data_IF_937245476436
#
_entry.id   IF_937245476436
#
_cell.length_a   1.000
_cell.length_b   1.000
_cell.length_c   1.000
_cell.angle_alpha   90.00
_cell.angle_beta   90.00
_cell.angle_gamma   90.00
#
_symmetry.space_group_name_H-M   'P 1'
#
loop_
_entity.id
_entity.type
_entity.pdbx_description
1 polymer ?
#
# COMPACT_ATOMS: atom_id res chain seq x y z
N UNK A 1 -17.98 21.04 15.57
CA UNK A 1 -18.60 19.47 15.70
C UNK A 1 -19.03 19.16 14.43
N UNK A 2 -19.19 20.15 13.10
CA UNK A 2 -19.42 19.39 11.83
C UNK A 2 -18.40 18.56 11.40
N UNK A 3 -16.83 19.45 11.25
CA UNK A 3 -15.82 19.37 10.76
C UNK A 3 -15.50 17.80 11.25
N UNK A 4 -15.69 17.18 12.72
CA UNK A 4 -15.14 16.15 13.31
C UNK A 4 -16.09 15.01 12.73
N UNK A 5 -17.31 15.29 12.08
CA UNK A 5 -18.13 14.27 11.59
C UNK A 5 -18.33 14.20 10.57
N UNK A 6 -17.60 15.36 9.66
CA UNK A 6 -17.27 15.15 8.16
C UNK A 6 -16.05 13.99 7.69
N UNK A 7 -15.12 14.69 9.01
CA UNK A 7 -14.40 13.71 9.34
C UNK A 7 -14.27 11.79 9.31
N UNK A 8 -15.16 12.13 10.42
CA UNK A 8 -15.50 10.28 10.83
C UNK A 8 -15.99 9.96 9.56
N UNK A 9 -16.94 10.46 8.96
CA UNK A 9 -17.53 9.93 7.48
C UNK A 9 -16.38 9.75 6.29
N UNK A 10 -15.40 10.67 6.00
CA UNK A 10 -14.73 10.74 5.31
C UNK A 10 -13.61 8.93 5.73
N UNK A 11 -13.60 8.83 7.08
CA UNK A 11 -12.82 7.81 7.98
C UNK A 11 -13.43 6.31 7.65
N UNK A 12 -14.81 6.52 7.66
CA UNK A 12 -15.65 5.24 7.26
C UNK A 12 -15.94 4.92 5.86
N UNK A 13 -16.02 5.99 5.03
CA UNK A 13 -16.02 5.48 3.52
C UNK A 13 -14.99 4.85 2.95
N UNK A 14 -13.51 5.25 3.63
CA UNK A 14 -12.23 4.92 3.22
C UNK A 14 -12.04 3.35 3.97
N UNK A 15 -12.99 2.42 4.48
CA UNK A 15 -13.02 1.57 4.58
C UNK A 15 -13.88 0.51 3.92
N UNK A 16 -14.77 1.36 2.98
CA UNK A 16 -15.88 0.39 1.94
C UNK A 16 -14.42 -0.78 1.46
N UNK A 17 -15.23 -2.31 1.68
CA UNK A 17 -14.56 -3.35 1.39
C UNK A 17 -13.62 -2.84 -0.65
N UNK A 18 -12.80 -2.72 -0.37
CA UNK A 18 -12.22 -3.03 -2.35
C UNK A 18 -13.33 -4.03 -3.03
N UNK A 19 -13.70 -3.77 -3.68
CA UNK A 19 -14.49 -5.02 -4.97
C UNK A 19 -13.77 -6.08 -4.86
N UNK A 20 -14.00 -7.22 -4.44
CA UNK A 20 -13.24 -8.63 -5.13
C UNK A 20 -12.94 -8.68 -6.40
N UNK A 21 -12.28 -8.03 -6.70
CA UNK A 21 -12.42 -9.41 -8.55
C UNK A 21 -12.39 -10.85 -8.34
N UNK A 22 -12.78 -11.30 -9.08
CA UNK A 22 -13.36 -12.53 -9.29
C UNK A 22 -12.01 -13.44 -8.86
N UNK A 23 -11.93 -14.37 -8.03
CA UNK A 23 -10.90 -14.91 -7.29
C UNK A 23 -10.77 -15.84 -8.83
N UNK A 24 -9.32 -15.45 -9.60
CA UNK A 24 -8.86 -16.75 -9.93
C UNK A 24 -8.60 -17.45 -9.54
N UNK A 25 -8.87 -18.53 -8.45
CA UNK A 25 -8.44 -19.38 -7.80
C UNK A 25 -7.33 -19.78 -8.62
N UNK A 26 -5.74 -19.25 -8.22
CA UNK A 26 -5.16 -20.18 -8.57
C UNK A 26 -4.96 -21.68 -7.79
N UNK A 27 -5.99 -22.19 -8.44
CA UNK A 27 -6.04 -23.90 -8.21
C UNK A 27 -4.61 -23.88 -8.72
N UNK A 28 -3.89 -24.61 -7.96
CA UNK A 28 -2.59 -25.22 -8.33
C UNK A 28 -3.04 -26.17 -9.65
N UNK A 29 -2.88 -25.66 -10.77
CA UNK A 29 -2.91 -26.94 -11.94
C UNK A 29 -1.93 -27.97 -11.78
N UNK A 30 -2.68 -29.05 -11.22
CA UNK A 30 -1.98 -30.26 -10.34
C UNK A 30 -0.96 -30.19 -11.69
N UNK A 31 0.48 -29.93 -11.41
CA UNK A 31 2.03 -30.31 -12.09
C UNK A 31 2.58 -28.84 -12.34
N UNK A 32 1.98 -27.68 -11.89
CA UNK A 32 3.01 -26.60 -11.55
C UNK A 32 3.92 -26.18 -10.30
N UNK A 33 3.74 -27.22 -9.60
CA UNK A 33 4.81 -27.43 -8.06
C UNK A 33 5.99 -27.95 -9.17
N UNK A 34 7.22 -26.77 -9.29
CA UNK A 34 8.76 -27.22 -9.50
C UNK A 34 9.30 -28.24 -8.09
N UNK A 35 9.41 -29.24 -7.85
CA UNK A 35 10.14 -30.05 -6.46
C UNK A 35 11.71 -29.03 -6.28
N UNK A 36 11.00 -28.03 -5.41
CA UNK A 36 12.06 -27.57 -4.97
C UNK A 36 12.98 -28.52 -4.18
N UNK A 37 14.07 -28.85 -4.64
CA UNK A 37 15.77 -28.96 -3.84
C UNK A 37 15.59 -29.87 -2.43
N UNK A 38 14.10 -30.67 -2.00
CA UNK A 38 14.37 -31.51 -0.78
C UNK A 38 14.10 -31.10 0.42
N UNK A 39 13.39 -29.53 0.59
CA UNK A 39 12.93 -28.87 1.55
C UNK A 39 11.43 -28.36 1.88
N UNK A 40 10.87 -29.58 0.78
CA UNK A 40 9.20 -29.56 1.05
C UNK A 40 8.68 -27.32 0.67
N UNK A 41 9.40 -27.18 0.04
CA UNK A 41 9.26 -25.32 -0.04
C UNK A 41 8.24 -25.62 -1.29
N UNK A 42 7.22 -24.52 -1.51
CA UNK A 42 6.22 -24.61 -2.68
C UNK A 42 6.49 -23.42 -2.83
N UNK A 43 7.53 -23.26 -4.50
CA UNK A 43 7.51 -22.16 -5.54
C UNK A 43 6.48 -21.86 -6.42
N UNK A 44 5.74 -20.88 -6.45
CA UNK A 44 4.71 -20.35 -6.97
C UNK A 44 5.30 -19.32 -8.10
N UNK A 45 5.35 -19.39 -9.24
CA UNK A 45 5.51 -18.38 -10.07
C UNK A 45 4.25 -17.14 -9.77
N UNK A 46 4.47 -16.09 -9.95
CA UNK A 46 3.75 -14.66 -9.51
C UNK A 46 3.97 -13.92 -10.52
N UNK A 47 3.25 -12.92 -10.80
CA UNK A 47 2.94 -11.41 -11.34
C UNK A 47 2.41 -10.66 -10.50
N UNK A 48 2.24 -9.28 -10.89
CA UNK A 48 1.61 -8.31 -9.91
C UNK A 48 0.21 -8.60 -10.37
N UNK A 49 -0.60 -8.19 -9.08
CA UNK A 49 -2.25 -8.32 -9.22
C UNK A 49 -2.58 -9.53 -8.79
N UNK A 50 -2.25 -10.59 -8.60
CA UNK A 50 -2.77 -12.14 -8.12
C UNK A 50 -2.12 -11.78 -6.62
N UNK A 51 -3.62 -12.86 -6.14
CA UNK A 51 -3.59 -13.32 -4.75
C UNK A 51 -3.87 -14.42 -4.64
N UNK A 52 -3.01 -15.05 -3.30
CA UNK A 52 -2.44 -16.22 -2.92
C UNK A 52 -3.28 -15.89 -1.26
N UNK A 53 -3.72 -17.39 -0.85
CA UNK A 53 -4.47 -17.76 0.74
C UNK A 53 -3.34 -18.55 1.45
N UNK A 54 -2.69 -18.18 2.30
CA UNK A 54 -1.49 -18.83 3.05
C UNK A 54 -2.27 -20.11 3.43
N UNK A 55 -1.11 -21.57 3.15
CA UNK A 55 -1.89 -23.03 3.49
C UNK A 55 -2.29 -22.77 5.33
N UNK A 56 -1.17 -22.25 5.59
CA UNK A 56 -0.53 -22.49 7.45
C UNK A 56 -2.04 -21.23 8.15
N UNK A 57 -2.15 -20.12 7.28
CA UNK A 57 -3.16 -18.60 8.28
C UNK A 57 -4.32 -18.72 6.77
N UNK A 58 -5.57 -20.09 7.38
CA UNK A 58 -6.43 -19.39 6.51
C UNK A 58 -6.97 -18.37 5.99
N UNK A 59 -6.77 -17.10 7.69
CA UNK A 59 -7.24 -16.02 7.34
C UNK A 59 -6.44 -14.86 7.04
N UNK A 60 -5.25 -15.56 6.23
CA UNK A 60 -4.33 -14.79 5.33
C UNK A 60 -3.90 -14.77 4.08
N UNK A 61 -4.15 -13.57 3.80
CA UNK A 61 -4.71 -13.41 1.41
C UNK A 61 -3.05 -12.30 1.53
N UNK A 62 -2.07 -12.91 0.75
CA UNK A 62 -1.43 -11.63 0.24
C UNK A 62 -1.80 -11.60 -1.25
N UNK A 63 -1.79 -10.15 -1.28
CA UNK A 63 -2.19 -9.68 -3.12
C UNK A 63 -0.34 -9.61 -3.82
N UNK A 64 0.14 -9.76 -4.69
CA UNK A 64 1.34 -8.80 -5.62
C UNK A 64 1.27 -7.84 -6.11
N UNK A 65 1.74 -6.81 -5.90
CA UNK A 65 1.74 -5.35 -6.40
C UNK A 65 3.04 -5.54 -7.25
N UNK A 66 2.88 -4.26 -8.46
CA UNK A 66 4.32 -4.10 -8.94
C UNK A 66 5.09 -3.48 -8.52
N UNK A 67 6.32 -3.90 -8.58
CA UNK A 67 7.06 -3.15 -8.30
C UNK A 67 8.11 -2.44 -9.81
N UNK A 68 8.99 -1.71 -9.57
CA UNK A 68 9.37 -1.43 -10.54
C UNK A 68 11.06 -1.18 -10.06
N UNK A 69 12.10 -2.35 -10.79
CA UNK A 69 13.36 -2.18 -10.71
C UNK A 69 14.11 -2.65 -11.91
N UNK A 70 15.17 -2.94 -11.74
CA UNK A 70 16.41 -3.63 -12.63
C UNK A 70 15.82 -4.56 -13.19
N UNK A 71 15.30 -5.43 -12.34
CA UNK A 71 14.51 -6.88 -12.25
C UNK A 71 13.22 -6.74 -12.24
N UNK A 72 12.48 -7.81 -12.87
CA UNK A 72 11.05 -7.90 -12.66
C UNK A 72 11.19 -8.52 -11.18
N UNK A 73 10.40 -7.73 -10.29
CA UNK A 73 9.82 -7.93 -9.22
C UNK A 73 8.79 -7.77 -9.03
N UNK A 74 8.13 -8.33 -7.35
CA UNK A 74 6.65 -7.64 -6.88
C UNK A 74 7.06 -7.47 -5.53
N UNK A 75 6.17 -6.59 -4.98
CA UNK A 75 5.41 -6.14 -3.58
C UNK A 75 4.74 -6.95 -2.73
N UNK A 76 4.06 -6.65 -2.14
CA UNK A 76 2.81 -7.83 -1.33
C UNK A 76 2.43 -6.97 -0.50
N UNK A 77 1.47 -6.98 -0.18
CA UNK A 77 -0.10 -6.48 0.54
C UNK A 77 -0.49 -7.75 1.35
N UNK A 78 -0.15 -7.62 2.28
CA UNK A 78 -0.47 -8.75 3.45
C UNK A 78 -2.31 -8.29 4.08
N UNK A 79 -3.22 -9.12 3.76
CA UNK A 79 -4.26 -9.37 4.54
C UNK A 79 -5.21 -9.93 5.47
N UNK A 80 -5.89 -9.40 6.52
CA UNK A 80 -6.27 -10.23 7.28
C UNK A 80 -7.67 -10.57 6.46
N UNK A 81 -8.11 -11.82 6.23
CA UNK A 81 -9.82 -12.47 6.13
C UNK A 81 -10.76 -12.11 7.34
N UNK A 82 -11.87 -10.92 6.67
CA UNK A 82 -12.66 -10.63 7.64
C UNK A 82 -14.02 -10.96 7.19
N UNK A 83 -15.24 -11.30 8.41
CA UNK A 83 -15.94 -11.94 7.92
C UNK A 83 -17.16 -10.71 7.59
N UNK A 84 -17.81 -9.85 7.22
CA UNK A 84 -18.24 -8.61 7.29
C UNK A 84 -20.29 -9.38 6.55
N UNK A 85 -21.05 -8.71 7.64
CA UNK A 85 -22.46 -9.10 7.02
C UNK A 85 -22.98 -7.69 6.95
N UNK A 86 -23.51 -7.44 5.32
CA UNK A 86 -23.91 -6.91 4.98
C UNK A 86 -25.48 -7.06 4.41
N UNK A 87 -26.12 -6.11 4.28
CA UNK A 87 -27.79 -6.04 3.57
C UNK A 87 -27.63 -6.63 2.51
N UNK A 88 -28.12 -7.61 1.45
CA UNK A 88 -28.86 -7.82 0.20
C UNK A 88 -28.69 -6.20 -0.35
N UNK A 89 -29.70 -5.28 -0.42
CA UNK A 89 -29.86 -4.05 -0.68
C UNK A 89 -29.27 -3.08 -0.13
N UNK A 90 -29.17 -1.73 -0.94
CA UNK A 90 -28.84 -0.53 0.05
C UNK A 90 -29.69 -0.18 1.20
N UNK A 91 -31.42 -0.09 0.77
CA UNK A 91 -32.03 -0.27 1.85
C UNK A 91 -32.15 -1.22 3.33
N UNK A 92 -31.44 -2.11 2.62
CA UNK A 92 -31.54 -3.23 3.90
C UNK A 92 -30.19 -3.18 4.69
N UNK A 93 -29.11 -2.52 3.94
CA UNK A 93 -27.70 -2.18 4.46
C UNK A 93 -27.80 -0.78 5.32
N UNK A 94 -28.68 0.11 5.07
CA UNK A 94 -29.29 1.23 5.84
C UNK A 94 -29.71 1.34 6.89
N UNK A 95 -30.85 0.06 6.86
CA UNK A 95 -31.35 -0.59 8.05
C UNK A 95 -30.66 -1.46 8.71
N UNK A 96 -29.32 -2.02 8.68
CA UNK A 96 -29.09 -3.10 9.24
C UNK A 96 -27.57 -1.99 10.13
N UNK A 97 -27.24 -1.15 9.47
CA UNK A 97 -26.34 -0.09 10.09
C UNK A 97 -27.01 1.08 11.53
N UNK A 98 -28.53 1.23 10.82
CA UNK A 98 -29.04 1.60 11.86
C UNK A 98 -29.45 0.93 13.22
N UNK A 99 -29.54 -0.63 13.01
CA UNK A 99 -29.91 -1.13 14.02
C UNK A 99 -28.51 -1.82 14.90
N UNK A 100 -27.47 -1.24 13.81
CA UNK A 100 -26.01 -1.88 14.20
C UNK A 100 -25.53 -0.76 15.61
N UNK A 101 -26.23 0.37 14.99
CA UNK A 101 -25.50 1.62 16.05
C UNK A 101 -26.55 1.88 17.09
N UNK A 102 -27.76 1.52 17.01
CA UNK A 102 -29.04 1.68 18.38
C UNK A 102 -28.52 0.53 18.92
N UNK A 103 -28.40 -0.59 18.55
CA UNK A 103 -27.41 -1.60 19.45
C UNK A 103 -26.46 -1.75 20.83
N UNK A 104 -25.42 -0.55 19.78
CA UNK A 104 -24.00 -0.19 20.58
C UNK A 104 -24.58 1.10 21.69
N UNK A 105 -25.27 1.78 21.30
CA UNK A 105 -25.63 3.10 22.14
C UNK A 105 -26.52 2.13 23.17
N UNK A 106 -27.53 1.90 23.33
CA UNK A 106 -28.69 1.75 24.49
C UNK A 106 -29.06 0.13 24.73
N UNK A 107 -27.76 -0.54 24.21
CA UNK A 107 -28.38 -2.16 24.37
C UNK A 107 -29.93 -2.55 23.70
N UNK A 108 -30.79 -1.64 23.22
CA UNK A 108 -31.33 -2.07 22.78
C UNK A 108 -31.81 -3.50 22.01
N UNK A 109 -32.45 -4.12 22.73
CA UNK A 109 -33.09 -5.60 22.56
C UNK A 109 -33.77 -5.86 21.26
N UNK A 110 -34.74 -4.78 20.93
CA UNK A 110 -35.45 -4.67 19.90
C UNK A 110 -34.54 -4.40 18.54
N UNK A 111 -34.32 -3.87 18.74
CA UNK A 111 -32.38 -3.65 17.34
C UNK A 111 -31.47 -5.10 16.93
N UNK A 112 -31.22 -5.59 18.31
CA UNK A 112 -30.97 -7.07 18.11
C UNK A 112 -32.05 -8.00 17.73
N UNK A 113 -33.28 -8.04 17.96
CA UNK A 113 -34.20 -8.82 17.38
C UNK A 113 -34.25 -8.48 15.58
N UNK A 114 -34.24 -7.27 15.72
CA UNK A 114 -34.62 -7.05 14.26
C UNK A 114 -33.36 -7.46 13.27
N UNK A 115 -32.52 -7.47 13.63
CA UNK A 115 -31.15 -7.90 13.66
C UNK A 115 -31.18 -9.41 12.70
N UNK A 116 -31.78 -10.21 14.13
CA UNK A 116 -32.01 -11.79 14.31
C UNK A 116 -33.06 -12.05 12.46
N UNK A 117 -34.18 -11.24 13.05
CA UNK A 117 -34.96 -11.42 11.66
C UNK A 117 -34.30 -11.65 10.39
N UNK A 118 -34.18 -10.16 10.22
CA UNK A 118 -33.31 -9.91 8.55
C UNK A 118 -32.06 -11.12 8.46
N UNK A 119 -31.41 -11.83 9.03
CA UNK A 119 -30.97 -13.09 9.20
C UNK A 119 -31.54 -14.02 8.51
N UNK A 120 -33.04 -14.49 9.14
CA UNK A 120 -33.58 -15.43 9.25
C UNK A 120 -34.04 -15.23 7.88
N UNK A 121 -34.93 -13.75 7.73
CA UNK A 121 -35.50 -13.97 5.82
C UNK A 121 -34.42 -13.81 5.39
N UNK A 122 -33.12 -14.39 5.23
CA UNK A 122 -32.25 -14.16 4.86
C UNK A 122 -31.44 -12.66 3.68
N UNK A 123 -32.28 -11.57 4.37
CA UNK A 123 -31.90 -10.39 3.62
C UNK A 123 -30.10 -10.07 4.25
N UNK A 124 -29.73 -10.49 5.02
CA UNK A 124 -28.26 -10.20 5.12
C UNK A 124 -27.62 -11.43 4.67
N UNK A 125 -26.20 -10.55 3.85
CA UNK A 125 -25.20 -11.69 3.00
C UNK A 125 -23.85 -11.43 3.89
N UNK A 126 -23.18 -12.76 4.30
CA UNK A 126 -22.30 -12.67 5.04
C UNK A 126 -21.32 -12.95 3.97
N UNK A 127 -20.14 -11.65 3.61
CA UNK A 127 -19.29 -11.90 2.91
C UNK A 127 -17.65 -12.10 3.83
N UNK A 128 -16.84 -12.91 2.81
CA UNK A 128 -15.31 -12.51 3.24
C UNK A 128 -14.61 -11.39 2.31
N UNK A 129 -14.21 -10.21 3.49
CA UNK A 129 -13.26 -9.51 3.07
C UNK A 129 -12.30 -9.58 3.09
N UNK A 130 -11.32 -9.25 2.40
CA UNK A 130 -9.68 -8.60 2.57
C UNK A 130 -9.58 -7.38 2.83
N UNK A 131 -8.93 -7.50 4.02
CA UNK A 131 -8.52 -6.16 4.97
C UNK A 131 -6.79 -6.07 5.05
N UNK A 132 -6.24 -4.81 4.03
CA UNK A 132 -4.91 -4.79 4.27
C UNK A 132 -4.24 -4.52 5.60
N UNK A 133 -3.37 -5.04 5.97
CA UNK A 133 -2.68 -4.97 7.04
C UNK A 133 -0.92 -4.45 6.71
N UNK A 134 -0.40 -4.93 5.97
CA UNK A 134 0.98 -4.25 5.63
C UNK A 134 1.09 -4.59 4.39
N UNK A 135 1.58 -3.08 3.80
CA UNK A 135 2.09 -2.96 2.24
C UNK A 135 3.48 -3.71 2.95
N UNK A 136 4.40 -4.43 1.56
CA UNK A 136 5.87 -4.32 1.42
C UNK A 136 6.44 -4.21 0.18
N UNK A 137 7.14 -3.22 0.08
CA UNK A 137 8.05 -2.93 -1.02
C UNK A 137 8.85 -2.55 -1.25
N UNK A 138 10.12 -3.73 -1.64
CA UNK A 138 11.53 -3.24 -1.43
C UNK A 138 11.91 -3.30 -3.13
N UNK A 139 13.28 -2.76 -2.90
CA UNK A 139 13.94 -2.95 -4.19
C UNK A 139 12.86 -2.40 -5.47
N UNK A 140 12.32 -1.60 -5.34
CA UNK A 140 11.51 -0.74 -6.08
C UNK A 140 11.65 1.02 -6.16
N UNK A 141 11.37 1.62 -6.96
CA UNK A 141 11.04 3.07 -7.76
C UNK A 141 10.04 3.59 -7.12
N UNK A 142 10.13 4.97 -6.56
CA UNK A 142 8.66 5.47 -6.26
C UNK A 142 7.93 5.49 -6.79
N UNK A 143 7.87 4.97 -7.80
CA UNK A 143 6.42 5.03 -8.62
C UNK A 143 5.93 3.67 -8.23
N UNK A 144 6.30 3.06 -7.51
CA UNK A 144 5.12 1.91 -6.99
C UNK A 144 4.12 2.49 -6.27
N UNK A 145 4.51 3.55 -5.24
CA UNK A 145 3.48 4.33 -5.09
C UNK A 145 2.68 5.30 -5.82
N UNK A 146 2.84 5.66 -7.18
CA UNK A 146 2.21 6.83 -7.84
C UNK A 146 2.79 7.01 -9.02
N UNK A 147 2.55 7.49 -9.99
CA UNK A 147 3.25 8.67 -11.32
C UNK A 147 4.36 9.20 -10.32
N UNK A 148 5.25 9.57 -11.10
CA UNK A 148 6.18 10.58 -10.71
C UNK A 148 5.91 11.93 -11.26
N UNK A 149 6.60 12.83 -10.47
CA UNK A 149 5.55 14.12 -11.20
C UNK A 149 6.17 15.09 -12.13
N UNK A 150 6.89 14.41 -13.27
CA UNK A 150 7.09 14.29 -14.65
C UNK A 150 5.89 13.97 -15.62
N UNK A 151 5.60 12.84 -14.80
CA UNK A 151 4.48 11.97 -15.34
C UNK A 151 3.05 12.69 -15.36
N UNK A 152 2.99 13.47 -13.83
CA UNK A 152 1.63 14.43 -13.30
C UNK A 152 1.49 15.56 -14.24
N UNK A 153 2.34 16.00 -14.60
CA UNK A 153 2.06 17.36 -14.91
C UNK A 153 2.00 17.65 -16.52
N UNK A 154 1.95 16.10 -17.38
CA UNK A 154 1.62 15.87 -18.56
C UNK A 154 0.33 16.03 -19.41
N UNK A 155 -0.55 16.90 -18.89
CA UNK A 155 -2.25 17.51 -19.46
C UNK A 155 -2.16 18.00 -20.97
N UNK A 156 -0.61 18.64 -21.40
CA UNK A 156 -0.75 19.59 -22.92
C UNK A 156 0.42 20.31 -22.89
N UNK A 157 1.49 20.28 -22.40
CA UNK A 157 2.58 20.83 -22.71
C UNK A 157 3.94 19.83 -22.94
N UNK A 158 5.21 20.65 -23.64
CA UNK A 158 6.75 19.70 -23.68
C UNK A 158 6.67 18.80 -22.89
N UNK A 159 6.55 17.84 -23.57
CA UNK A 159 6.70 16.01 -22.46
C UNK A 159 7.86 16.48 -21.51
N UNK A 160 7.81 16.82 -20.28
CA UNK A 160 8.86 16.30 -19.65
C UNK A 160 9.35 14.68 -19.59
N UNK A 161 10.35 14.62 -20.17
CA UNK A 161 10.87 13.02 -20.19
C UNK A 161 11.24 12.47 -18.83
N UNK A 162 9.70 11.52 -18.47
CA UNK A 162 10.19 10.73 -17.28
C UNK A 162 11.54 10.38 -17.00
N UNK A 163 12.28 10.53 -15.95
CA UNK A 163 13.83 10.25 -15.82
C UNK A 163 13.96 8.75 -16.16
N UNK A 164 12.98 8.26 -15.57
CA UNK A 164 12.56 6.17 -15.29
C UNK A 164 12.08 6.02 -16.78
N UNK A 165 12.07 6.81 -17.74
CA UNK A 165 11.86 6.13 -18.87
C UNK A 165 12.50 5.63 -20.03
N UNK A 166 13.77 5.37 -19.32
CA UNK A 166 15.09 4.87 -20.01
C UNK A 166 15.10 3.91 -19.82
N UNK A 167 15.00 2.60 -20.54
CA UNK A 167 14.92 1.39 -20.47
C UNK A 167 16.16 0.72 -19.92
N UNK A 168 17.47 1.81 -19.68
CA UNK A 168 18.75 0.99 -19.29
C UNK A 168 19.10 1.44 -17.98
N UNK A 169 17.84 2.58 -17.82
CA UNK A 169 17.39 2.47 -16.25
C UNK A 169 16.29 1.76 -15.22
N UNK A 170 15.22 1.31 -15.85
CA UNK A 170 14.14 0.26 -16.03
C UNK A 170 14.20 -0.24 -16.89
N UNK A 171 14.83 -1.43 -17.26
CA UNK A 171 14.70 -2.51 -18.39
C UNK A 171 13.60 -3.09 -18.46
N UNK A 172 12.80 -3.02 -17.57
CA UNK A 172 11.00 -3.86 -17.27
C UNK A 172 10.21 -2.73 -16.65
N UNK A 173 11.06 -1.32 -16.36
CA UNK A 173 9.91 0.04 -16.37
C UNK A 173 9.04 0.17 -17.76
N UNK A 174 8.25 -0.94 -18.37
CA UNK A 174 6.93 -0.26 -18.40
C UNK A 174 6.69 1.27 -18.43
N UNK A 175 7.06 2.44 -19.14
CA UNK A 175 7.42 3.94 -18.78
C UNK A 175 6.28 3.85 -17.33
N UNK A 176 6.49 4.94 -16.52
CA UNK A 176 5.74 5.21 -15.47
C UNK A 176 4.36 5.95 -16.02
N UNK A 177 3.44 5.28 -15.45
CA UNK A 177 2.15 5.47 -16.00
C UNK A 177 1.30 6.12 -16.76
N UNK A 178 1.79 7.00 -17.54
CA UNK A 178 1.67 7.45 -19.34
C UNK A 178 1.46 6.16 -20.52
N UNK A 179 2.98 5.40 -20.18
CA UNK A 179 3.16 4.29 -20.79
C UNK A 179 2.39 2.94 -20.52
N UNK A 180 1.80 2.69 -19.52
CA UNK A 180 1.13 1.76 -19.04
C UNK A 180 -0.96 2.45 -19.77
N UNK A 181 -1.27 3.31 -19.50
CA UNK A 181 -1.75 4.39 -20.93
C UNK A 181 -1.82 4.41 -22.01
N UNK A 182 -0.88 4.11 -22.55
CA UNK A 182 -0.32 4.36 -24.26
C UNK A 182 -0.51 2.65 -24.38
N UNK A 183 0.44 1.59 -23.96
CA UNK A 183 0.25 -0.04 -24.34
C UNK A 183 -1.18 -0.41 -23.87
N UNK A 184 -1.53 -0.58 -23.14
CA UNK A 184 -2.46 -1.13 -21.72
C UNK A 184 -3.73 -0.22 -22.41
N UNK A 185 -5.10 -1.58 -22.26
CA UNK A 185 -6.15 -1.05 -22.20
C UNK A 185 -6.78 -0.32 -21.26
N UNK A 186 -7.92 0.10 -20.75
CA UNK A 186 -8.43 0.96 -19.26
C UNK A 186 -8.02 -0.14 -18.39
N UNK A 187 -7.98 -1.36 -18.61
CA UNK A 187 -7.72 -2.30 -17.39
C UNK A 187 -6.45 -2.39 -16.57
N UNK A 188 -5.22 -1.89 -17.23
CA UNK A 188 -4.10 -1.24 -16.46
C UNK A 188 -4.01 -0.41 -15.84
N UNK A 189 -4.55 1.12 -16.25
CA UNK A 189 -5.01 1.98 -15.57
C UNK A 189 -5.44 1.15 -14.37
N UNK A 190 -7.07 0.65 -14.15
CA UNK A 190 -7.35 -0.08 -12.92
C UNK A 190 -6.84 -0.70 -12.59
N UNK A 191 -5.94 -1.79 -12.97
CA UNK A 191 -5.19 -2.45 -12.07
C UNK A 191 -4.35 -1.48 -11.00
N UNK A 192 -3.53 -0.70 -11.81
CA UNK A 192 -2.35 0.39 -11.00
C UNK A 192 -3.35 1.21 -9.43
N UNK A 193 -4.68 1.71 -10.27
CA UNK A 193 -5.26 2.65 -9.02
C UNK A 193 -5.70 1.57 -7.62
N UNK A 194 -6.17 0.27 -8.39
CA UNK A 194 -6.33 -0.32 -7.37
C UNK A 194 -5.44 -0.93 -6.06
N UNK A 195 -4.02 -0.82 -6.42
CA UNK A 195 -2.95 -1.03 -6.47
C UNK A 195 -2.46 -0.30 -4.98
N UNK A 196 -3.10 1.17 -5.87
CA UNK A 196 -2.73 2.35 -4.74
C UNK A 196 -3.56 2.43 -3.92
N UNK A 197 -4.86 2.08 -3.90
CA UNK A 197 -6.14 1.41 -2.85
C UNK A 197 -5.15 0.71 -1.83
N UNK A 198 -4.93 -0.17 -2.12
CA UNK A 198 -4.52 -1.40 -1.29
C UNK A 198 -3.51 -0.91 -0.45
N UNK A 199 -2.22 -0.44 -1.21
CA UNK A 199 -0.92 0.09 -0.05
C UNK A 199 -1.56 1.28 0.58
N UNK A 200 -1.98 2.16 0.23
CA UNK A 200 -2.16 3.10 0.64
C UNK A 200 -3.43 2.84 2.18
N UNK A 201 -4.45 1.34 2.08
CA UNK A 201 -5.49 1.22 2.65
C UNK A 201 -4.65 0.47 3.96
N UNK A 202 -3.12 -0.32 4.04
CA UNK A 202 -2.30 -0.52 5.01
C UNK A 202 -1.97 0.91 6.06
N UNK A 203 -2.32 0.46 7.39
CA UNK A 203 -1.41 0.83 8.70
C UNK A 203 -0.50 0.68 8.60
N UNK A 204 0.27 -0.02 7.72
CA UNK A 204 2.10 -0.22 8.16
C UNK A 204 2.49 -0.24 7.12
N UNK A 205 2.83 0.21 5.77
CA UNK A 205 3.84 0.06 4.70
C UNK A 205 5.47 0.48 4.91
N UNK A 206 5.96 -0.94 4.81
CA UNK A 206 7.64 -1.39 4.86
C UNK A 206 8.15 -0.81 3.46
N UNK A 207 8.82 0.36 3.59
CA UNK A 207 9.12 0.77 1.88
C UNK A 207 11.22 0.69 1.82
N UNK A 208 11.57 0.34 0.89
CA UNK A 208 12.98 1.19 0.91
C UNK A 208 13.29 2.69 0.63
N UNK A 209 14.36 2.76 0.89
CA UNK A 209 14.61 4.15 1.02
C UNK A 209 15.80 4.45 1.22
N UNK A 210 16.68 3.95 -0.09
CA UNK A 210 18.13 3.81 -0.40
C UNK A 210 18.97 5.12 -0.74
N UNK A 211 18.68 5.85 -0.60
CA UNK A 211 19.18 7.45 -0.61
C UNK A 211 18.78 8.33 0.38
N UNK A 212 19.15 9.26 0.95
CA UNK A 212 18.86 10.58 1.38
C UNK A 212 20.18 11.81 0.91
N UNK A 213 19.70 12.96 1.37
CA UNK A 213 20.17 14.18 1.03
C UNK A 213 21.37 14.17 2.66
N UNK A 214 22.03 12.63 3.06
CA UNK A 214 22.98 13.05 4.17
C UNK A 214 24.54 12.72 3.56
N UNK A 215 25.50 12.48 4.37
CA UNK A 215 27.12 12.31 4.15
C UNK A 215 27.72 12.81 2.69
N UNK A 216 27.16 14.42 2.20
CA UNK A 216 27.93 15.56 2.23
C UNK A 216 27.06 15.57 0.66
N UNK A 217 26.00 14.43 0.58
CA UNK A 217 25.25 14.15 -0.80
C UNK A 217 24.05 15.38 -0.51
N UNK A 218 23.98 15.99 -1.48
CA UNK A 218 22.77 16.79 -1.82
C UNK A 218 21.07 16.40 -2.20
N UNK A 219 20.11 16.44 -2.00
CA UNK A 219 18.93 16.28 -2.62
C UNK A 219 19.14 15.60 -4.09
N UNK A 220 19.51 16.86 -4.82
CA UNK A 220 19.40 16.22 -6.02
C UNK A 220 20.51 15.51 -6.74
N UNK A 221 21.40 15.12 -5.82
CA UNK A 221 22.62 14.11 -6.20
C UNK A 221 22.16 12.62 -5.70
N UNK A 222 21.19 12.86 -4.21
CA UNK A 222 20.55 11.41 -4.03
C UNK A 222 19.67 11.09 -4.56
N UNK A 223 18.84 12.18 -5.37
CA UNK A 223 17.77 11.29 -6.71
C UNK A 223 18.02 11.11 -7.27
N UNK A 224 19.19 11.66 -8.34
CA UNK A 224 20.25 11.34 -9.58
C UNK A 224 20.79 9.95 -9.04
N UNK A 225 21.14 9.65 -8.09
CA UNK A 225 21.63 7.94 -7.80
C UNK A 225 20.92 7.19 -8.01
N UNK A 226 19.53 7.61 -6.69
CA UNK A 226 18.34 7.02 -6.77
C UNK A 226 17.64 6.50 -8.32
N UNK A 227 17.56 6.89 -8.89
CA UNK A 227 17.24 7.03 -10.41
C UNK A 227 17.98 6.60 -11.20
N UNK A 228 19.41 6.81 -11.50
CA UNK A 228 20.52 5.80 -12.04
C UNK A 228 20.60 4.35 -11.50
N UNK A 229 20.10 3.83 -10.39
CA UNK A 229 20.20 2.89 -9.82
C UNK A 229 18.59 2.14 -9.99
N UNK A 230 18.05 2.51 -9.81
CA UNK A 230 16.40 1.82 -9.67
C UNK A 230 15.95 1.94 -8.69
N UNK A 231 16.33 2.75 -7.59
CA UNK A 231 15.57 2.30 -5.68
C UNK A 231 15.15 3.90 -5.93
N UNK A 232 14.82 4.36 -4.42
CA UNK A 232 14.19 5.55 -3.83
C UNK A 232 14.76 6.06 -3.36
N UNK A 233 15.18 7.55 -3.47
CA UNK A 233 15.37 8.71 -2.76
C UNK A 233 14.07 9.34 -1.94
N UNK A 234 15.01 9.65 -0.48
CA UNK A 234 13.87 10.46 0.53
C UNK A 234 12.78 11.27 -0.76
N UNK A 235 13.47 11.94 -1.12
CA UNK A 235 12.67 13.13 -1.74
C UNK A 235 11.59 13.09 -2.40
N UNK A 236 11.70 11.86 -2.87
CA UNK A 236 10.97 11.10 -3.75
C UNK A 236 9.27 10.69 -2.66
N UNK A 237 9.82 10.11 -1.80
CA UNK A 237 9.02 9.41 -0.91
C UNK A 237 7.95 10.54 0.07
N UNK A 238 9.55 11.24 0.78
CA UNK A 238 8.90 12.29 1.37
C UNK A 238 6.99 12.55 1.22
N UNK A 239 6.81 13.37 -0.27
CA UNK A 239 5.42 13.55 -0.13
C UNK A 239 4.26 12.55 -0.16
N UNK A 240 4.79 11.54 -0.21
CA UNK A 240 3.62 10.55 -0.31
C UNK A 240 3.63 9.99 1.30
N UNK A 241 4.74 9.97 2.24
CA UNK A 241 5.03 10.14 3.61
C UNK A 241 4.13 10.99 4.22
N UNK A 242 3.75 12.10 4.44
CA UNK A 242 3.39 13.54 4.38
C UNK A 242 1.98 13.34 3.71
N UNK A 243 1.37 12.56 2.73
CA UNK A 243 0.36 12.81 2.29
C UNK A 243 -0.67 11.38 3.10
N UNK A 244 -0.06 10.86 3.49
CA UNK A 244 -0.46 9.59 4.05
C UNK A 244 -0.34 9.68 5.99
N UNK A 245 -1.03 10.11 6.72
CA UNK A 245 -0.32 10.45 7.81
C UNK A 245 -1.06 9.36 9.08
N UNK A 246 -2.19 8.96 8.58
CA UNK A 246 -2.66 7.17 9.40
C UNK A 246 -1.61 6.29 8.86
N UNK A 247 -1.10 6.05 7.73
CA UNK A 247 -0.23 4.81 7.84
C UNK A 247 1.20 5.11 8.43
N UNK A 248 2.04 3.92 8.84
CA UNK A 248 3.25 3.82 9.26
C UNK A 248 4.19 3.56 8.06
N UNK A 249 5.22 4.26 7.66
CA UNK A 249 6.42 3.70 6.82
C UNK A 249 7.46 3.95 7.65
N UNK A 250 7.54 2.11 7.23
CA UNK A 250 8.97 1.50 7.93
C UNK A 250 9.66 1.71 6.87
N UNK A 251 10.95 2.37 7.01
CA UNK A 251 12.22 3.16 5.73
C UNK A 251 12.77 1.80 6.24
N UNK A 252 13.20 1.39 5.07
CA UNK A 252 14.67 0.08 5.20
C UNK A 252 15.28 0.00 4.10
N UNK A 253 16.86 -1.05 3.75
CA UNK A 253 17.15 -1.29 2.65
C UNK A 253 18.08 0.47 2.26
N UNK A 254 18.68 0.85 3.40
CA UNK A 254 19.41 2.56 3.41
C UNK A 254 20.97 1.32 2.24
N UNK A 255 21.57 2.70 1.52
CA UNK A 255 22.59 2.45 0.77
C UNK A 255 23.55 2.15 2.64
N UNK A 256 24.65 0.92 1.91
CA UNK A 256 25.71 1.28 3.34
C UNK A 256 26.85 2.40 2.94
N UNK A 257 26.51 3.00 2.43
CA UNK A 257 27.28 4.76 2.26
C UNK A 257 27.19 5.39 4.20
N UNK A 258 25.66 5.17 4.13
CA UNK A 258 25.30 6.18 5.32
C UNK A 258 25.59 4.92 6.27
N UNK A 259 26.08 5.37 8.01
CA UNK A 259 26.09 5.01 9.19
C UNK A 259 24.66 5.12 9.66
N UNK A 260 24.12 4.30 10.71
CA UNK A 260 22.62 4.49 11.46
C UNK A 260 22.94 5.89 12.22
N UNK A 261 24.00 6.91 12.67
CA UNK A 261 24.31 7.53 13.30
C UNK A 261 23.50 9.24 12.09
N UNK A 262 24.29 9.18 10.44
CA UNK A 262 23.74 9.68 10.29
C UNK A 262 22.19 9.68 9.54
N UNK A 263 21.70 8.90 9.39
CA UNK A 263 20.61 8.34 9.06
C UNK A 263 19.57 9.12 10.06
N UNK A 264 20.05 9.03 11.35
CA UNK A 264 19.54 9.18 12.63
C UNK A 264 19.03 10.65 12.61
N UNK A 265 20.14 11.63 12.63
CA UNK A 265 20.52 12.74 12.69
C UNK A 265 19.80 13.36 11.07
N UNK A 266 20.24 13.00 9.83
CA UNK A 266 18.92 13.28 8.64
C UNK A 266 17.49 13.37 9.04
N UNK A 267 16.96 12.22 9.73
CA UNK A 267 15.47 12.05 10.00
C UNK A 267 14.97 12.99 11.00
N UNK A 268 15.78 13.29 12.02
CA UNK A 268 15.33 14.19 13.41
C UNK A 268 15.52 15.34 12.71
N UNK A 269 16.38 15.97 11.75
CA UNK A 269 16.57 17.40 11.02
C UNK A 269 15.21 17.43 10.18
N UNK A 270 14.95 16.47 9.76
CA UNK A 270 13.78 16.29 8.58
C UNK A 270 12.15 16.39 8.74
N UNK A 271 12.54 16.28 10.24
CA UNK A 271 11.29 16.14 11.55
C UNK A 271 11.16 17.43 11.78
N UNK A 272 11.76 18.11 12.14
CA UNK A 272 11.97 19.31 12.27
C UNK A 272 11.49 20.50 11.01
N UNK A 273 12.31 20.16 10.18
CA UNK A 273 12.22 20.83 8.86
C UNK A 273 10.81 20.38 8.25
N UNK A 274 10.04 19.21 8.28
CA UNK A 274 8.79 18.84 7.75
C UNK A 274 7.58 19.71 8.95
N UNK A 275 7.83 20.51 9.98
CA UNK A 275 6.85 20.21 11.46
C UNK A 275 6.35 19.62 11.65
N UNK A 276 6.96 18.35 11.89
CA UNK A 276 6.24 16.95 12.34
C UNK A 276 5.39 16.17 11.34
N UNK A 277 5.38 16.68 9.73
CA UNK A 277 4.74 15.93 8.61
C UNK A 277 5.21 14.71 8.56
N UNK A 278 6.65 14.32 9.02
CA UNK A 278 6.45 13.16 9.01
C UNK A 278 7.14 12.41 9.90
N UNK A 279 6.46 12.39 11.18
CA UNK A 279 6.43 11.99 12.86
C UNK A 279 5.70 10.21 12.24
N UNK A 280 5.47 9.80 11.33
CA UNK A 280 4.41 8.75 10.60
C UNK A 280 5.69 7.54 10.56
N UNK A 281 6.91 7.89 10.70
CA UNK A 281 7.89 7.08 10.36
C UNK A 281 8.99 6.51 11.27
N UNK A 282 9.70 5.21 10.91
CA UNK A 282 10.05 4.46 11.30
C UNK A 282 11.06 4.06 10.48
N UNK A 283 12.45 3.74 11.04
CA UNK A 283 14.06 3.42 10.63
C UNK A 283 13.97 2.11 11.22
N UNK A 284 14.56 0.98 10.22
CA UNK A 284 14.85 0.06 10.73
C UNK A 284 16.45 -0.48 10.38
N UNK A 285 17.23 0.15 11.03
CA UNK A 285 18.07 0.26 11.01
C UNK A 285 19.27 -0.67 11.61
N UNK A 286 20.60 -1.10 10.99
CA UNK A 286 21.09 -2.22 11.67
C UNK A 286 21.46 -1.96 13.39
N UNK A 287 21.28 -0.85 13.86
CA UNK A 287 21.49 -0.85 15.38
C UNK A 287 20.48 -0.92 15.74
N UNK A 288 19.49 -1.13 15.42
CA UNK A 288 17.75 -1.39 15.96
C UNK A 288 17.00 -0.23 14.80
N UNK A 289 15.41 -0.29 15.61
CA UNK A 289 14.35 0.53 15.23
C UNK A 289 14.64 1.80 16.01
N UNK A 290 14.01 2.78 15.55
CA UNK A 290 14.10 4.04 15.38
C UNK A 290 12.62 4.70 15.35
N UNK A 291 11.67 5.01 16.43
CA UNK A 291 10.42 5.36 16.06
C UNK A 291 9.80 6.81 16.17
N UNK A 292 9.55 7.48 15.43
CA UNK A 292 9.71 9.25 15.31
C UNK A 292 8.23 8.82 15.38
N UNK A 293 7.09 8.24 16.00
CA UNK A 293 5.48 8.60 16.16
C UNK A 293 5.18 9.08 17.37
N UNK A 294 4.44 10.01 17.32
CA UNK A 294 4.17 11.15 18.31
C UNK A 294 5.32 11.95 18.82
N UNK A 295 6.09 12.23 17.90
CA UNK A 295 7.33 13.01 17.95
C UNK A 295 6.90 14.51 17.15
N UNK A 296 6.90 15.49 18.23
CA UNK A 296 6.57 16.86 17.57
C UNK A 296 7.96 17.69 17.93
N UNK A 297 8.21 18.38 16.74
CA UNK A 297 8.94 19.42 16.49
C UNK A 297 9.01 20.01 17.83
N UNK A 298 9.89 20.18 18.88
CA UNK A 298 10.26 21.25 20.01
C UNK A 298 10.77 22.63 19.37
#
# INVERSE_FOLDING_TARGET
DRAAREDAAAAAAALAPVPSLAVERAGLRDGQSARGDGEGRLWVATVPGVEYRLPSKKNTRVRTVHCFHTTSDVGYVVCATESVVAGKTAEIQAEFELCKEAAKVSKCKQAGKRMGEMRKEGLLVTTEVAVPKIAYLLDSTVQVLGPCAACQGGDGGEAVQCPFADPAVAPWGEACFQHLKREGTAESGVLFAQQLEWIFACPTIVIECSFVAAAGMSEAEAEQEAIKRGHVAWSQLRPHVCAHPKSVFVLTHFSKRYTDAELREFFAAELVATEGCVCNVVLWLDSGVLDFRGQVAN
#
